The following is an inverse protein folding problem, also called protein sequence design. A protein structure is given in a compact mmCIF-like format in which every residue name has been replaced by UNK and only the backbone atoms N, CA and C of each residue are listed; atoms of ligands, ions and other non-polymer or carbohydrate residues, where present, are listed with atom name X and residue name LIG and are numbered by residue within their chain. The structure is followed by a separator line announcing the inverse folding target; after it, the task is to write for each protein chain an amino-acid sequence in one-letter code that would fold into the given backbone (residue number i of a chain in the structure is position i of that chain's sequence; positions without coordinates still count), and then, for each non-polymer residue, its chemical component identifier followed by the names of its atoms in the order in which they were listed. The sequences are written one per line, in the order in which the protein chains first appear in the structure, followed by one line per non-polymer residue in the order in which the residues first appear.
data_IF_292897901208
#
_entry.id   IF_292897901208
#
_cell.length_a   1.000
_cell.length_b   1.000
_cell.length_c   1.000
_cell.angle_alpha   90.00
_cell.angle_beta   90.00
_cell.angle_gamma   90.00
#
_symmetry.space_group_name_H-M   'P 1'
#
loop_
_entity.id
_entity.type
_entity.pdbx_description
1 polymer ?
#
# COMPACT_ATOMS: atom_id res chain seq x y z
N UNK A 1 4.33 -9.82 -26.08
CA UNK A 1 4.00 -8.85 -25.24
C UNK A 1 2.98 -8.79 -24.66
N UNK A 2 2.86 -8.71 -23.20
CA UNK A 2 1.96 -9.45 -22.16
C UNK A 2 2.30 -7.68 -21.47
N UNK A 3 1.29 -6.91 -21.88
CA UNK A 3 0.77 -5.75 -21.23
C UNK A 3 0.12 -6.13 -19.65
N UNK A 4 0.66 -6.29 -18.68
CA UNK A 4 -0.24 -6.63 -17.51
C UNK A 4 0.04 -5.39 -16.81
N UNK A 5 -1.59 -4.60 -16.09
CA UNK A 5 -3.20 -5.25 -16.40
C UNK A 5 -3.47 -4.18 -17.43
N UNK A 6 -4.59 -4.26 -17.68
CA UNK A 6 -5.33 -3.74 -18.69
C UNK A 6 -6.91 -3.71 -18.16
N UNK A 7 -7.02 -3.35 -17.04
CA UNK A 7 -7.87 -2.79 -16.34
C UNK A 7 -9.35 -1.66 -17.28
N UNK A 8 -9.80 -2.92 -18.56
CA UNK A 8 -11.06 -2.03 -18.94
C UNK A 8 -12.47 -1.71 -18.40
N UNK A 9 -12.31 -0.37 -18.12
CA UNK A 9 -13.21 0.62 -16.93
C UNK A 9 -14.57 0.97 -18.16
N UNK A 10 -15.84 0.27 -18.08
CA UNK A 10 -17.15 0.68 -19.32
C UNK A 10 -16.88 0.74 -20.40
N UNK A 11 -17.61 1.73 -21.54
CA UNK A 11 -17.52 1.68 -22.87
C UNK A 11 -15.86 2.10 -23.59
N UNK A 12 -15.20 3.23 -23.09
CA UNK A 12 -14.06 3.72 -23.18
C UNK A 12 -13.04 2.52 -22.11
N UNK A 13 -11.99 2.25 -22.90
CA UNK A 13 -11.16 1.35 -22.52
C UNK A 13 -10.14 2.50 -21.84
N UNK A 14 -10.58 2.57 -20.58
CA UNK A 14 -9.13 3.65 -19.78
C UNK A 14 -8.23 2.31 -19.31
N UNK A 15 -7.23 2.69 -19.52
CA UNK A 15 -5.97 1.76 -19.15
C UNK A 15 -5.18 2.86 -18.40
N UNK A 16 -4.30 2.23 -16.47
CA UNK A 16 -3.52 2.83 -16.21
C UNK A 16 -2.26 2.41 -15.76
N UNK A 17 -1.32 2.54 -15.63
CA UNK A 17 0.26 2.20 -15.75
C UNK A 17 0.26 2.35 -13.64
N UNK A 18 1.03 1.34 -13.15
CA UNK A 18 1.26 1.41 -11.67
C UNK A 18 2.83 1.58 -11.97
N UNK A 19 3.53 2.74 -11.81
CA UNK A 19 4.95 2.57 -11.13
C UNK A 19 4.53 2.25 -9.23
N UNK A 20 5.58 1.11 -8.74
CA UNK A 20 5.90 1.37 -7.80
C UNK A 20 7.04 1.49 -7.28
N UNK A 21 7.47 1.58 -5.98
CA UNK A 21 8.20 2.37 -5.35
C UNK A 21 8.83 1.04 -4.27
N UNK A 22 10.38 1.21 -3.58
CA UNK A 22 10.76 0.56 -2.31
C UNK A 22 10.53 1.59 -1.21
N UNK A 23 11.11 0.62 -0.23
CA UNK A 23 10.64 1.71 1.44
C UNK A 23 12.21 2.86 1.20
N UNK A 24 13.35 2.75 -0.05
CA UNK A 24 13.85 3.54 -0.12
C UNK A 24 13.44 4.90 -1.25
N UNK A 25 12.30 4.61 -1.89
CA UNK A 25 12.26 5.85 -2.55
C UNK A 25 12.47 5.54 -4.29
N UNK A 26 12.96 4.36 -4.43
CA UNK A 26 13.55 3.71 -5.33
C UNK A 26 12.54 2.71 -6.42
N UNK A 27 12.57 3.13 -7.79
CA UNK A 27 11.44 2.64 -8.52
C UNK A 27 11.68 1.32 -8.39
N UNK A 28 10.99 0.32 -8.19
CA UNK A 28 10.96 -1.05 -8.66
C UNK A 28 11.13 -1.28 -9.66
N UNK A 29 12.47 -2.20 -10.59
CA UNK A 29 12.73 -2.83 -11.27
C UNK A 29 11.99 -3.97 -11.84
N UNK A 30 11.47 -3.63 -12.84
CA UNK A 30 10.67 -5.06 -13.59
C UNK A 30 11.75 -6.06 -14.74
N UNK A 31 11.36 -7.28 -15.14
CA UNK A 31 12.27 -8.13 -15.96
C UNK A 31 13.11 -7.16 -16.74
N UNK A 32 11.74 -6.11 -17.52
CA UNK A 32 11.75 -5.78 -18.85
C UNK A 32 11.99 -4.24 -18.90
N UNK A 33 13.09 -3.65 -17.68
CA UNK A 33 13.23 -2.49 -16.82
C UNK A 33 12.60 -1.83 -16.20
N UNK A 34 12.58 -0.34 -16.37
CA UNK A 34 12.31 0.85 -15.31
C UNK A 34 10.48 0.96 -16.21
N UNK A 35 9.64 1.15 -15.47
CA UNK A 35 8.25 1.24 -16.04
C UNK A 35 8.07 2.73 -16.30
N UNK A 36 8.86 3.55 -15.61
CA UNK A 36 8.71 5.49 -15.87
C UNK A 36 9.49 5.67 -17.66
N UNK A 37 10.81 4.86 -17.52
CA UNK A 37 11.25 4.78 -18.61
C UNK A 37 10.32 4.78 -20.12
N UNK A 38 10.03 3.41 -19.85
CA UNK A 38 8.82 2.82 -20.92
C UNK A 38 7.58 4.24 -21.05
N UNK A 39 6.92 4.68 -20.01
CA UNK A 39 6.19 5.77 -19.98
C UNK A 39 6.68 6.99 -20.74
N UNK A 40 7.92 7.30 -20.54
CA UNK A 40 8.66 8.16 -21.08
C UNK A 40 8.77 8.33 -22.99
N UNK A 41 9.12 6.98 -23.00
CA UNK A 41 8.85 6.67 -24.48
C UNK A 41 7.69 6.59 -25.35
N UNK A 42 6.66 5.93 -24.24
CA UNK A 42 5.28 6.27 -24.98
C UNK A 42 4.96 7.81 -25.19
N UNK A 43 5.31 8.80 -24.24
CA UNK A 43 5.07 9.84 -24.46
C UNK A 43 5.77 10.49 -25.80
N UNK A 44 6.86 10.09 -25.78
CA UNK A 44 7.92 10.83 -26.85
C UNK A 44 6.95 9.78 -28.74
N UNK A 45 6.56 8.69 -28.27
CA UNK A 45 6.10 8.35 -29.59
C UNK A 45 4.64 8.28 -30.25
N UNK A 46 3.58 8.27 -29.20
CA UNK A 46 2.18 8.27 -28.83
C UNK A 46 1.72 9.64 -28.85
N UNK A 47 0.33 10.40 -29.73
CA UNK A 47 0.02 11.68 -29.33
C UNK A 47 -0.73 11.37 -28.02
N UNK A 48 -0.32 11.28 -26.90
CA UNK A 48 -0.70 11.41 -25.73
C UNK A 48 -1.10 13.20 -25.63
N UNK A 49 -2.42 13.17 -24.89
CA UNK A 49 -2.68 14.95 -24.77
C UNK A 49 -2.78 15.16 -23.48
N UNK A 50 -2.59 14.63 -22.14
CA UNK A 50 -3.21 14.74 -21.14
C UNK A 50 -2.29 13.21 -20.11
N UNK A 51 -1.41 13.73 -18.77
CA UNK A 51 -0.70 13.04 -18.06
C UNK A 51 -1.68 13.16 -16.69
N UNK A 52 -2.14 11.95 -16.09
CA UNK A 52 -2.57 11.91 -14.90
C UNK A 52 -1.93 11.31 -14.03
N UNK A 53 -1.59 11.80 -13.13
CA UNK A 53 -0.63 10.99 -12.21
C UNK A 53 -1.22 10.67 -10.92
N UNK A 54 -1.92 9.41 -9.83
CA UNK A 54 -2.30 9.16 -8.97
C UNK A 54 -0.98 8.95 -7.47
N UNK A 55 -1.62 9.27 -6.34
CA UNK A 55 -0.76 9.18 -5.41
C UNK A 55 -1.96 8.53 -4.40
N UNK A 56 -1.64 7.79 -3.82
CA UNK A 56 -2.91 7.04 -2.57
C UNK A 56 -2.51 7.62 -1.33
N UNK A 57 -2.79 7.29 -0.48
CA UNK A 57 -2.95 8.04 1.29
C UNK A 57 -2.05 6.88 1.89
N UNK A 58 -1.81 7.83 2.83
CA UNK A 58 -0.44 6.18 3.84
C UNK A 58 -1.10 5.32 4.24
N UNK A 59 -0.80 4.67 4.51
CA UNK A 59 -1.19 3.09 5.26
C UNK A 59 -1.85 1.87 3.81
N UNK A 60 -1.66 2.16 2.98
CA UNK A 60 -1.45 1.51 1.63
C UNK A 60 -1.03 0.27 0.72
N UNK A 61 -1.09 -0.89 0.52
CA UNK A 61 -1.09 -2.04 0.04
C UNK A 61 -1.19 -1.79 -1.14
N UNK A 62 -0.43 -2.54 -2.19
CA UNK A 62 -0.65 -2.86 -3.53
C UNK A 62 -2.12 -2.67 -4.42
N UNK A 63 -2.64 -4.07 -3.52
CA UNK A 63 -4.10 -3.85 -3.51
C UNK A 63 -4.91 -2.92 -3.32
N UNK A 64 -5.05 -2.47 -1.96
CA UNK A 64 -5.64 -0.99 -1.35
C UNK A 64 -5.55 0.20 -2.92
N UNK A 65 -4.12 0.37 -3.11
CA UNK A 65 -3.90 1.59 -4.35
C UNK A 65 -4.56 1.24 -5.35
N UNK A 66 -4.45 0.02 -6.12
CA UNK A 66 -5.17 -0.59 -7.38
C UNK A 66 -6.57 -0.24 -6.57
N UNK A 67 -7.13 -0.56 -5.67
CA UNK A 67 -8.83 -0.41 -5.78
C UNK A 67 -9.62 0.97 -5.40
N UNK A 68 -8.09 1.91 -4.80
CA UNK A 68 -8.82 3.19 -4.42
C UNK A 68 -8.53 3.86 -6.07
N UNK A 69 -7.37 4.11 -7.14
CA UNK A 69 -7.55 3.88 -8.33
C UNK A 69 -8.36 3.30 -9.64
N UNK A 70 -8.87 2.38 -9.16
CA UNK A 70 -9.61 1.79 -10.30
C UNK A 70 -10.90 2.63 -9.50
N UNK A 71 -11.79 2.40 -8.23
CA UNK A 71 -12.68 3.69 -8.26
C UNK A 71 -12.84 5.15 -8.69
N UNK A 72 -11.62 5.66 -8.65
CA UNK A 72 -11.95 7.12 -8.89
C UNK A 72 -11.91 6.94 -10.42
N UNK A 73 -11.05 6.18 -10.97
CA UNK A 73 -11.17 6.25 -12.67
C UNK A 73 -12.50 6.21 -12.95
N UNK A 74 -13.31 5.04 -12.30
CA UNK A 74 -14.28 4.35 -12.38
C UNK A 74 -15.67 5.90 -12.47
N UNK A 75 -15.34 6.15 -11.69
CA UNK A 75 -16.51 7.69 -11.37
C UNK A 75 -15.83 8.65 -12.18
N UNK A 76 -14.61 8.86 -12.51
CA UNK A 76 -14.50 9.75 -13.98
C UNK A 76 -14.89 9.16 -15.20
N UNK A 77 -15.01 7.97 -15.68
CA UNK A 77 -15.36 7.60 -16.34
C UNK A 77 -16.78 7.76 -16.74
N UNK A 78 -17.57 7.56 -15.99
CA UNK A 78 -19.13 7.88 -15.71
C UNK A 78 -19.55 8.95 -15.69
N UNK A 79 -18.69 10.00 -16.20
CA UNK A 79 -18.96 11.74 -16.00
C UNK A 79 -19.22 11.80 -17.91
N UNK A 80 -20.22 11.03 -18.63
CA UNK A 80 -19.83 11.10 -19.72
C UNK A 80 -19.87 12.38 -20.35
N UNK A 81 -20.93 13.11 -19.50
CA UNK A 81 -21.09 14.64 -20.37
C UNK A 81 -19.79 15.66 -20.84
N UNK A 82 -18.77 15.57 -19.14
CA UNK A 82 -17.46 15.57 -18.79
C UNK A 82 -16.67 15.59 -20.30
N UNK A 83 -16.50 14.19 -20.57
CA UNK A 83 -15.87 13.62 -21.18
C UNK A 83 -15.98 14.01 -22.57
N UNK A 84 -17.01 14.38 -22.71
CA UNK A 84 -17.85 14.30 -24.28
C UNK A 84 -17.17 16.46 -24.17
N UNK A 85 -17.10 17.08 -23.28
CA UNK A 85 -16.98 18.57 -23.19
C UNK A 85 -15.55 18.15 -23.40
N UNK A 86 -15.02 17.50 -22.94
CA UNK A 86 -13.72 17.58 -22.68
C UNK A 86 -12.87 17.31 -24.48
N UNK A 87 -13.43 16.18 -24.97
CA UNK A 87 -13.04 15.81 -26.16
C UNK A 87 -13.30 16.69 -27.11
N UNK A 88 -14.83 17.78 -27.38
CA UNK A 88 -15.26 19.00 -27.87
C UNK A 88 -14.04 19.67 -27.91
N UNK A 89 -14.13 20.49 -26.84
CA UNK A 89 -13.10 21.33 -26.38
C UNK A 89 -12.24 21.19 -26.88
N UNK A 90 -11.11 20.09 -26.95
CA UNK A 90 -9.65 20.24 -27.32
C UNK A 90 -9.46 19.81 -28.74
N UNK A 91 -10.53 18.95 -29.79
CA UNK A 91 -10.71 19.18 -30.87
C UNK A 91 -11.04 20.24 -31.41
N UNK A 92 -12.09 20.95 -31.04
CA UNK A 92 -11.93 22.68 -31.24
C UNK A 92 -10.60 23.64 -31.46
N UNK A 93 -9.81 23.51 -30.28
CA UNK A 93 -9.09 24.49 -29.91
C UNK A 93 -7.42 23.74 -30.51
N UNK A 94 -7.15 22.57 -30.34
CA UNK A 94 -6.08 21.71 -30.41
C UNK A 94 -6.10 20.96 -32.18
N UNK A 95 -7.07 20.52 -32.51
CA UNK A 95 -6.96 19.73 -33.50
C UNK A 95 -6.70 18.61 -32.92
N UNK A 96 -6.96 18.04 -31.94
CA UNK A 96 -6.56 16.36 -31.26
C UNK A 96 -7.28 15.99 -30.47
N UNK A 97 -7.64 14.80 -30.82
CA UNK A 97 -8.74 13.98 -29.73
C UNK A 97 -8.22 14.08 -28.39
N UNK A 98 -9.06 13.87 -27.15
CA UNK A 98 -8.55 13.70 -26.31
C UNK A 98 -7.87 12.25 -25.93
N UNK A 99 -6.81 12.20 -25.50
CA UNK A 99 -5.93 11.04 -25.25
C UNK A 99 -5.06 10.87 -23.84
N UNK A 100 -6.27 10.45 -22.73
CA UNK A 100 -4.75 10.52 -21.27
C UNK A 100 -3.51 9.61 -21.09
N UNK A 101 -3.15 9.67 -20.66
CA UNK A 101 -2.09 8.61 -20.12
C UNK A 101 -2.64 8.79 -18.36
N UNK A 102 -2.98 7.62 -18.00
CA UNK A 102 -3.14 7.58 -16.64
C UNK A 102 -2.28 6.83 -16.06
N UNK A 103 -1.29 7.06 -14.86
CA UNK A 103 -0.31 6.80 -13.83
C UNK A 103 -0.78 6.86 -12.37
N UNK A 104 -1.00 5.77 -12.11
CA UNK A 104 -0.79 5.60 -10.24
C UNK A 104 0.88 4.88 -9.99
N UNK A 105 0.94 5.81 -8.97
CA UNK A 105 2.17 5.59 -7.93
C UNK A 105 2.39 4.51 -6.87
N UNK A 106 2.91 3.54 -6.57
CA UNK A 106 2.33 3.32 -5.38
C UNK A 106 3.87 3.38 -4.55
N UNK A 107 3.61 3.32 -3.02
CA UNK A 107 5.05 3.38 -1.96
C UNK A 107 4.09 2.57 -0.97
N UNK A 108 5.52 1.95 -0.75
CA UNK A 108 5.05 0.96 0.63
C UNK A 108 4.83 1.54 1.96
N UNK A 109 3.91 1.94 2.37
CA UNK A 109 3.61 1.98 3.38
C UNK A 109 2.83 1.91 4.55
N UNK A 110 1.87 0.83 3.92
CA UNK A 110 1.11 -0.43 4.83
C UNK A 110 1.99 -1.03 5.69
N UNK A 111 2.58 -1.39 6.99
CA UNK A 111 3.17 -2.09 7.80
C UNK A 111 2.23 -3.48 7.43
N UNK A 112 3.47 -4.60 6.78
CA UNK A 112 2.52 -5.64 6.66
C UNK A 112 1.47 -6.35 5.56
N UNK A 113 1.94 -4.98 4.65
CA UNK A 113 1.00 -4.76 3.38
C UNK A 113 1.32 -5.92 2.08
N UNK A 114 0.42 -6.32 1.31
CA UNK A 114 0.61 -7.00 -0.26
C UNK A 114 1.35 -5.96 -0.82
N UNK A 115 2.93 -5.48 -1.04
CA UNK A 115 3.57 -5.35 -1.60
C UNK A 115 3.48 -6.33 -3.09
N UNK A 116 3.49 -7.34 -3.08
CA UNK A 116 3.89 -8.40 -4.45
C UNK A 116 3.65 -7.73 -5.69
N UNK A 117 3.88 -7.54 -6.62
CA UNK A 117 2.95 -6.60 -8.07
C UNK A 117 2.35 -7.84 -8.46
N UNK A 118 2.65 -9.53 -7.92
CA UNK A 118 1.83 -10.08 -9.24
C UNK A 118 0.32 -10.19 -8.89
N UNK A 119 -0.19 -10.97 -9.90
CA UNK A 119 -1.71 -10.67 -10.06
C UNK A 119 -2.53 -11.84 -9.19
N UNK A 120 -1.47 -12.53 -8.29
CA UNK A 120 -1.82 -13.38 -7.17
C UNK A 120 -1.80 -12.51 -5.96
N UNK A 121 -3.10 -12.45 -5.20
CA UNK A 121 -2.62 -11.74 -4.18
C UNK A 121 -1.97 -12.99 -2.78
N UNK A 122 -0.85 -12.52 -2.58
CA UNK A 122 -0.78 -13.48 -1.44
C UNK A 122 -1.32 -13.60 -0.51
N UNK A 123 -2.38 -15.10 -0.91
CA UNK A 123 -3.46 -15.25 0.43
C UNK A 123 -2.37 -15.85 1.14
N UNK A 124 -2.58 -15.18 2.74
CA UNK A 124 -2.31 -15.76 3.76
C UNK A 124 -2.71 -17.09 4.25
N UNK A 125 -3.62 -18.37 3.37
CA UNK A 125 -4.25 -19.22 3.54
C UNK A 125 -3.14 -20.52 3.45
N UNK A 126 -1.80 -20.33 3.09
CA UNK A 126 -0.59 -20.85 3.37
C UNK A 126 -0.21 -20.31 4.91
N UNK A 127 0.37 -21.92 5.44
CA UNK A 127 0.83 -20.85 6.88
C UNK A 127 2.57 -20.77 6.69
N UNK A 128 2.85 -19.43 6.86
CA UNK A 128 4.46 -19.31 6.15
C UNK A 128 5.38 -19.61 7.81
N UNK A 129 5.89 -20.60 7.41
CA UNK A 129 6.95 -21.13 8.97
C UNK A 129 7.09 -19.37 9.55
N UNK A 130 7.06 -19.42 10.98
CA UNK A 130 7.43 -18.48 12.04
C UNK A 130 8.92 -17.78 11.62
N UNK A 131 9.53 -18.84 10.65
CA UNK A 131 10.92 -18.20 10.72
C UNK A 131 11.66 -17.46 9.67
N UNK A 132 10.44 -17.48 8.69
CA UNK A 132 10.64 -17.03 6.81
C UNK A 132 9.46 -15.59 7.39
N UNK A 133 8.79 -15.29 8.29
CA UNK A 133 7.39 -14.42 9.26
C UNK A 133 8.82 -13.18 9.83
N UNK A 134 9.18 -13.72 10.39
CA UNK A 134 10.14 -13.24 11.23
C UNK A 134 11.66 -12.26 10.30
N UNK A 135 12.30 -13.21 9.52
CA UNK A 135 13.60 -12.98 8.99
C UNK A 135 12.45 -11.57 7.70
N UNK A 136 10.96 -11.90 7.25
CA UNK A 136 10.66 -10.96 6.93
C UNK A 136 10.39 -9.57 7.34
N UNK A 137 9.98 -9.49 8.59
CA UNK A 137 10.00 -8.70 9.84
C UNK A 137 11.23 -7.76 9.94
N UNK A 138 12.32 -8.50 10.51
CA UNK A 138 13.43 -8.15 10.92
C UNK A 138 14.15 -7.15 9.42
N UNK A 139 13.86 -7.31 8.07
CA UNK A 139 14.33 -6.84 7.46
C UNK A 139 13.47 -5.40 6.64
N UNK A 140 11.96 -5.57 7.34
CA UNK A 140 11.39 -4.18 7.38
C UNK A 140 11.85 -3.29 8.12
N UNK A 141 11.55 -3.68 9.74
CA UNK A 141 11.78 -2.45 10.54
C UNK A 141 13.04 -2.63 10.94
N UNK A 142 13.78 -3.81 11.19
CA UNK A 142 15.05 -3.23 12.01
C UNK A 142 15.62 -4.75 12.15
N UNK A 143 16.69 -4.79 11.43
CA UNK A 143 17.18 -6.45 11.75
C UNK A 143 18.56 -6.49 12.77
N UNK A 144 17.76 -6.19 14.09
CA UNK A 144 18.35 -6.42 15.62
C UNK A 144 18.37 -8.02 16.11
N UNK A 145 18.91 -8.80 17.03
CA UNK A 145 18.79 -9.90 17.66
C UNK A 145 17.76 -9.36 18.66
N UNK A 146 17.25 -8.35 19.19
CA UNK A 146 16.64 -8.07 19.76
C UNK A 146 14.83 -7.86 19.48
N UNK A 147 14.75 -7.59 18.31
CA UNK A 147 13.74 -7.30 17.31
C UNK A 147 13.73 -8.74 16.97
N UNK A 148 14.06 -9.87 16.75
CA UNK A 148 13.94 -10.96 16.15
C UNK A 148 13.55 -11.16 16.97
N UNK A 149 13.81 -11.29 18.42
CA UNK A 149 13.60 -12.06 19.69
C UNK A 149 11.84 -11.69 19.74
N UNK A 150 12.02 -10.15 20.30
CA UNK A 150 10.58 -9.62 20.15
C UNK A 150 9.83 -10.26 19.41
N UNK A 151 9.76 -10.22 18.13
CA UNK A 151 8.63 -10.79 17.06
C UNK A 151 8.43 -12.11 17.16
N UNK A 152 9.60 -13.33 18.10
CA UNK A 152 9.05 -14.17 17.91
C UNK A 152 7.73 -14.47 19.14
N UNK A 153 8.46 -13.74 20.29
CA UNK A 153 7.39 -13.68 21.35
C UNK A 153 5.99 -13.28 21.17
N UNK A 154 5.83 -12.56 19.91
CA UNK A 154 4.36 -11.78 19.54
C UNK A 154 4.33 -12.86 18.62
N UNK A 155 4.55 -13.31 17.80
CA UNK A 155 4.14 -14.44 17.10
C UNK A 155 3.64 -15.84 17.77
N UNK A 156 4.45 -16.10 18.70
CA UNK A 156 4.14 -16.91 19.69
C UNK A 156 3.06 -17.34 20.18
N UNK A 157 2.44 -15.34 20.82
CA UNK A 157 1.36 -15.92 21.74
C UNK A 157 0.50 -15.45 20.83
N UNK A 158 0.23 -15.24 19.95
CA UNK A 158 -0.86 -14.81 18.41
C UNK A 158 -1.17 -16.59 18.48
N UNK A 159 -0.38 -17.22 18.23
CA UNK A 159 -0.72 -18.67 17.62
C UNK A 159 -1.39 -19.58 18.85
N UNK A 160 -1.07 -18.85 19.92
CA UNK A 160 -1.72 -19.40 21.01
C UNK A 160 -2.70 -19.43 21.67
N UNK A 161 -2.88 -17.76 21.38
CA UNK A 161 -4.69 -17.15 21.66
C UNK A 161 -4.26 -16.12 20.70
N UNK A 162 -5.44 -16.24 19.88
CA UNK A 162 -6.06 -15.67 18.30
C UNK A 162 -6.77 -14.32 18.70
N UNK A 163 -7.12 -14.68 20.12
CA UNK A 163 -8.27 -13.44 20.52
C UNK A 163 -7.99 -13.07 22.17
N UNK A 164 -7.04 -12.84 22.33
CA UNK A 164 -6.83 -11.88 24.11
C UNK A 164 -7.63 -11.27 24.53
N UNK A 165 -8.36 -11.44 25.87
CA UNK A 165 -9.15 -9.94 25.93
C UNK A 165 -8.42 -8.65 26.22
N UNK A 166 -6.96 -8.60 26.80
CA UNK A 166 -5.88 -8.05 26.49
C UNK A 166 -4.71 -8.32 26.77
N UNK A 167 -3.48 -7.46 26.21
CA UNK A 167 -2.86 -8.11 25.71
C UNK A 167 -1.49 -8.71 26.94
N UNK A 168 -1.38 -10.00 26.53
CA UNK A 168 -0.36 -10.41 27.64
C UNK A 168 0.67 -9.57 27.78
N UNK A 169 1.41 -9.70 29.19
CA UNK A 169 2.87 -8.39 29.44
C UNK A 169 3.79 -9.16 28.89
N UNK A 170 4.22 -10.10 28.39
CA UNK A 170 4.88 -10.64 27.47
C UNK A 170 4.98 -10.05 26.21
N UNK A 171 3.77 -9.84 25.50
CA UNK A 171 3.13 -9.23 24.37
C UNK A 171 3.87 -7.80 24.27
N UNK A 172 3.17 -7.04 25.24
CA UNK A 172 3.58 -5.94 25.18
C UNK A 172 4.95 -5.29 25.60
N UNK A 173 5.71 -6.19 26.32
CA UNK A 173 7.26 -5.84 26.44
C UNK A 173 7.81 -5.88 24.92
N UNK A 174 7.67 -6.77 24.66
CA UNK A 174 8.34 -7.26 23.39
C UNK A 174 7.60 -5.52 21.74
N UNK A 175 6.10 -5.43 22.17
CA UNK A 175 5.83 -4.62 21.50
C UNK A 175 7.05 -2.96 21.53
N UNK A 176 7.09 -3.05 23.03
CA UNK A 176 8.18 -1.97 23.15
C UNK A 176 9.40 -2.12 23.31
N UNK A 177 10.06 -3.11 23.18
CA UNK A 177 11.29 -3.76 22.95
C UNK A 177 11.46 -3.22 21.20
N UNK A 178 10.32 -3.84 20.14
CA UNK A 178 10.51 -3.05 19.19
C UNK A 178 10.41 -1.40 18.73
N UNK A 179 9.37 -1.00 19.21
CA UNK A 179 9.38 0.28 19.18
C UNK A 179 11.07 1.21 19.73
N UNK A 180 11.57 1.04 20.34
CA UNK A 180 13.26 0.98 21.04
C UNK A 180 13.92 0.78 20.01
N UNK A 181 13.86 0.02 19.39
CA UNK A 181 15.04 -0.56 18.40
C UNK A 181 14.70 0.42 16.84
N UNK A 182 13.08 0.42 16.79
CA UNK A 182 13.55 1.09 15.30
C UNK A 182 13.82 2.65 15.55
N UNK A 183 13.82 2.85 16.84
CA UNK A 183 14.12 4.37 16.89
C UNK A 183 13.60 5.66 16.38
N UNK A 184 11.84 5.20 15.93
CA UNK A 184 10.87 5.93 15.51
C UNK A 184 10.77 7.41 16.86
N UNK A 185 11.03 8.49 16.31
CA UNK A 185 10.58 9.60 16.88
C UNK A 185 8.92 9.66 17.33
N UNK A 186 8.71 10.43 18.51
CA UNK A 186 7.33 10.58 18.69
C UNK A 186 7.13 12.26 19.47
N UNK A 187 7.50 13.54 18.47
CA UNK A 187 7.61 14.40 19.14
C UNK A 187 6.28 15.13 19.07
N UNK A 188 5.14 14.18 17.88
CA UNK A 188 3.79 15.21 17.70
C UNK A 188 3.61 15.47 17.01
N UNK A 189 2.44 16.45 16.76
CA UNK A 189 1.75 17.11 15.89
C UNK A 189 3.00 18.35 15.47
N UNK A 190 3.38 17.99 14.07
CA UNK A 190 4.48 19.68 13.98
C UNK A 190 6.06 19.11 13.73
N UNK A 191 6.14 17.74 13.98
CA UNK A 191 7.35 17.20 13.94
C UNK A 191 8.44 16.98 12.52
N UNK A 192 9.40 16.64 12.53
CA UNK A 192 9.49 16.16 11.24
C UNK A 192 8.68 14.81 10.78
N UNK A 193 8.96 14.68 9.50
CA UNK A 193 7.80 13.64 8.64
C UNK A 193 8.35 12.18 9.33
N UNK A 194 8.06 11.42 10.03
CA UNK A 194 7.91 10.49 10.70
C UNK A 194 8.06 10.40 12.35
N UNK A 195 8.27 11.24 12.52
CA UNK A 195 8.56 11.93 14.27
C UNK A 195 6.74 12.33 14.88
N UNK A 196 6.51 12.95 13.97
CA UNK A 196 5.21 13.66 13.95
C UNK A 196 3.88 12.41 14.59
N UNK A 197 4.50 11.54 15.27
CA UNK A 197 3.80 9.82 15.92
C UNK A 197 3.04 10.46 17.51
N UNK A 198 2.14 10.18 18.29
CA UNK A 198 1.79 9.93 19.24
C UNK A 198 2.95 8.95 20.08
N UNK A 199 3.33 9.08 21.64
CA UNK A 199 3.28 7.88 22.45
C UNK A 199 3.17 6.56 21.74
N UNK A 200 4.34 5.62 21.85
CA UNK A 200 3.68 4.35 21.47
C UNK A 200 3.07 3.77 22.97
N UNK A 201 1.91 3.39 22.75
CA UNK A 201 1.42 2.27 23.85
C UNK A 201 0.76 1.06 22.83
N UNK A 202 1.40 0.22 23.08
CA UNK A 202 1.11 -0.95 22.89
C UNK A 202 -0.58 -1.81 23.22
N UNK A 203 -0.87 -1.52 24.16
CA UNK A 203 -1.64 -1.88 24.97
C UNK A 203 -2.85 -0.79 24.72
N UNK A 204 -2.87 0.58 24.37
CA UNK A 204 -4.20 1.47 23.70
C UNK A 204 -4.32 1.30 22.46
N UNK A 205 -3.05 0.58 21.21
CA UNK A 205 -3.45 1.05 20.01
C UNK A 205 -4.34 -0.45 20.01
N UNK A 206 -4.00 -1.90 20.90
CA UNK A 206 -4.56 -2.87 20.79
C UNK A 206 -6.04 -2.66 20.77
N UNK A 207 -6.45 -1.85 22.00
CA UNK A 207 -7.82 -1.80 22.25
C UNK A 207 -8.29 -0.97 21.08
N UNK A 208 -7.79 0.06 20.38
CA UNK A 208 -8.35 0.81 19.57
C UNK A 208 -8.77 0.11 18.30
N UNK A 209 -7.70 -0.34 17.97
CA UNK A 209 -8.40 -1.72 17.13
C UNK A 209 -8.77 -3.31 17.04
N UNK A 210 -9.03 -3.68 18.53
CA UNK A 210 -10.38 -4.32 18.49
C UNK A 210 -12.02 -3.53 18.58
N UNK A 211 -12.01 -1.89 18.95
CA UNK A 211 -12.93 -1.64 18.41
C UNK A 211 -13.43 -1.40 17.20
N UNK A 212 -12.06 -1.16 16.47
CA UNK A 212 -12.44 -0.63 14.85
C UNK A 212 -12.56 -2.30 13.85
N UNK A 213 -12.32 -3.37 14.21
CA UNK A 213 -12.21 -5.01 13.93
C UNK A 213 -13.86 -4.94 14.76
N UNK A 214 -14.71 -4.63 15.43
CA UNK A 214 -16.06 -5.09 16.26
C UNK A 214 -16.80 -4.40 15.41
N UNK A 215 -16.40 -2.96 14.66
CA UNK A 215 -17.13 -2.23 14.11
C UNK A 215 -17.58 -2.84 12.33
N UNK A 216 -16.57 -3.30 11.95
CA UNK A 216 -16.26 -4.32 10.53
C UNK A 216 -16.83 -5.77 10.70
N UNK A 217 -17.95 -6.19 10.07
CA UNK A 217 -18.33 -7.42 10.24
C UNK A 217 -17.26 -8.17 9.11
N UNK A 218 -16.26 -9.05 9.55
CA UNK A 218 -15.28 -9.62 8.68
C UNK A 218 -14.10 -9.59 9.12
N UNK A 219 -13.87 -11.22 9.60
CA UNK A 219 -12.50 -11.59 10.27
C UNK A 219 -11.41 -11.48 9.11
N UNK A 220 -10.27 -10.68 10.27
CA UNK A 220 -9.70 -9.55 10.15
C UNK A 220 -8.58 -10.04 10.72
N UNK A 221 -7.09 -11.08 10.09
CA UNK A 221 -5.68 -10.86 11.28
C UNK A 221 -5.72 -9.62 11.42
N UNK A 222 -6.03 -8.87 10.98
CA UNK A 222 -5.60 -7.02 11.50
C UNK A 222 -5.35 -6.91 12.63
N UNK A 223 -6.66 -7.31 13.39
CA UNK A 223 -6.79 -6.95 14.74
C UNK A 223 -5.62 -7.59 15.66
N UNK A 224 -4.83 -8.64 15.98
CA UNK A 224 -3.60 -9.18 16.15
C UNK A 224 -2.04 -8.71 15.52
N UNK A 225 -2.44 -7.99 14.46
CA UNK A 225 -0.99 -7.51 14.23
C UNK A 225 -1.68 -6.03 14.01
N UNK A 226 -2.38 -5.39 14.36
CA UNK A 226 -2.39 -3.46 14.88
C UNK A 226 -1.35 -3.45 15.95
N UNK A 227 -0.64 -2.46 15.86
CA UNK A 227 0.46 -2.45 16.82
C UNK A 227 0.02 -1.54 18.58
#
# INVERSE_FOLDING_TARGET
MSLETIETIGEIPLNYYLIAFDAQGNERIKPDGLLSQKLAHLLSDEPITDVFIFSHGWLGDIPSAKRQYNNWIQAMASQHSDLQNIQQNRLQNTGRNFRPLLIGLHWPSKPWGDEELTDYPLSLSSPTPPEQLIKQYTQSLVDTSKARQALQTIFSAATQNLNPPQLPQQVRDAYEVLNQETALGSEGEGAAPGDDREAFDAEMIFESAEEEASRTVGFNLDGLLAP
#
